data_IF_673912776095
#
_entry.id   IF_673912776095
#
_cell.length_a   1.000
_cell.length_b   1.000
_cell.length_c   1.000
_cell.angle_alpha   90.00
_cell.angle_beta   90.00
_cell.angle_gamma   90.00
#
_symmetry.space_group_name_H-M   'P 1'
#
loop_
_entity.id
_entity.type
_entity.pdbx_description
1 polymer ?
#
# COMPACT_ATOMS: atom_id res chain seq x y z
N UNK A 1 12.11 12.22 -24.65
CA UNK A 1 11.59 13.03 -23.38
C UNK A 1 12.60 13.33 -23.00
N UNK A 2 12.63 14.84 -22.25
CA UNK A 2 13.44 15.46 -21.74
C UNK A 2 13.48 14.73 -20.58
N UNK A 3 15.07 14.50 -20.01
CA UNK A 3 14.98 14.07 -18.70
C UNK A 3 14.92 14.96 -17.29
N UNK A 4 13.57 14.57 -17.19
CA UNK A 4 13.35 15.94 -15.63
C UNK A 4 13.88 14.79 -14.25
N UNK A 5 14.77 15.54 -13.49
CA UNK A 5 15.14 14.69 -12.54
C UNK A 5 13.91 14.97 -11.54
N UNK A 6 13.80 14.31 -10.24
CA UNK A 6 12.95 14.91 -9.08
C UNK A 6 13.54 15.41 -8.61
N UNK A 7 12.57 16.65 -8.03
CA UNK A 7 13.24 17.77 -7.19
C UNK A 7 11.99 17.53 -6.43
N UNK A 8 11.69 17.44 -4.85
CA UNK A 8 11.10 17.47 -3.75
C UNK A 8 11.01 18.74 -2.46
N UNK A 9 10.31 19.46 -2.88
CA UNK A 9 9.86 20.81 -1.62
C UNK A 9 9.57 19.83 -0.76
N UNK A 10 9.33 20.35 0.44
CA UNK A 10 9.61 19.63 1.41
C UNK A 10 8.67 20.48 2.28
N UNK A 11 7.58 19.92 3.05
CA UNK A 11 6.81 21.15 4.18
C UNK A 11 6.67 20.38 5.38
N UNK A 12 6.66 21.32 6.63
CA UNK A 12 6.27 20.48 7.79
C UNK A 12 4.98 21.50 7.91
N UNK A 13 3.55 20.23 8.24
CA UNK A 13 2.51 21.20 8.39
C UNK A 13 2.06 20.48 9.88
N UNK A 14 0.86 21.32 10.41
CA UNK A 14 0.23 21.11 11.28
C UNK A 14 -0.55 19.47 11.35
N UNK A 15 0.10 18.67 12.52
CA UNK A 15 -0.78 17.55 11.68
C UNK A 15 -2.14 17.43 12.08
N UNK A 16 -2.40 18.15 13.50
CA UNK A 16 -4.48 17.90 13.53
C UNK A 16 -4.82 18.63 12.01
N UNK A 17 -4.63 19.42 11.28
CA UNK A 17 -5.30 20.65 10.77
C UNK A 17 -4.72 20.28 8.84
N UNK A 18 -3.39 19.92 9.24
CA UNK A 18 -2.62 19.69 7.40
C UNK A 18 -2.16 21.18 7.03
N UNK A 19 -2.58 22.03 7.54
CA UNK A 19 -1.76 23.49 7.04
C UNK A 19 -0.26 23.57 7.76
N UNK A 20 0.20 24.35 6.92
CA UNK A 20 1.86 24.17 6.19
C UNK A 20 2.00 25.42 7.25
N UNK A 21 3.10 24.91 8.10
CA UNK A 21 3.63 25.76 8.95
C UNK A 21 4.91 26.09 8.97
N UNK A 22 5.91 25.24 8.11
CA UNK A 22 7.36 26.04 7.08
C UNK A 22 7.58 25.09 6.59
N UNK A 23 8.49 25.99 5.55
CA UNK A 23 9.35 25.06 3.94
C UNK A 23 10.12 24.47 4.68
N UNK A 24 10.85 23.53 4.32
CA UNK A 24 11.91 22.92 5.03
C UNK A 24 12.73 22.61 3.98
N UNK A 25 13.70 23.58 3.17
CA UNK A 25 14.64 23.81 2.06
C UNK A 25 15.53 22.58 2.15
N UNK A 26 16.10 22.53 3.59
CA UNK A 26 17.16 21.94 4.21
C UNK A 26 16.95 20.36 4.55
N UNK A 27 15.95 20.14 4.38
CA UNK A 27 15.15 18.65 4.74
C UNK A 27 15.85 17.35 3.64
N UNK A 28 16.36 16.77 3.57
CA UNK A 28 16.74 15.58 3.05
C UNK A 28 16.76 14.61 3.31
N UNK A 29 15.89 13.37 2.13
CA UNK A 29 15.63 11.95 2.74
C UNK A 29 16.95 11.15 3.41
N UNK A 30 17.42 10.44 4.12
CA UNK A 30 18.29 9.35 4.19
C UNK A 30 18.27 8.12 3.64
N UNK A 31 17.21 8.31 3.09
CA UNK A 31 16.71 6.77 1.97
C UNK A 31 15.45 6.81 1.04
N UNK A 32 15.06 5.99 0.55
CA UNK A 32 13.98 5.96 -0.61
C UNK A 32 12.70 6.15 0.31
N UNK A 33 12.07 7.48 0.33
CA UNK A 33 10.74 7.40 0.31
C UNK A 33 9.98 6.03 -0.58
N UNK A 34 8.47 5.52 0.51
CA UNK A 34 8.05 4.60 -0.04
C UNK A 34 6.64 4.75 0.56
N UNK A 35 5.74 4.01 -0.48
CA UNK A 35 4.53 3.63 0.01
C UNK A 35 3.91 2.04 -0.38
N UNK A 36 3.08 1.81 0.03
CA UNK A 36 2.34 0.46 0.16
C UNK A 36 0.92 0.33 0.10
N UNK A 37 -0.26 -0.47 -0.21
CA UNK A 37 -1.76 -1.00 -0.18
C UNK A 37 -1.47 -1.48 1.07
N UNK A 38 -2.31 -0.54 1.73
CA UNK A 38 -3.03 -0.92 3.18
C UNK A 38 -2.41 -1.43 4.29
N UNK A 39 -0.73 -0.64 4.41
CA UNK A 39 -0.04 -0.27 4.96
C UNK A 39 1.03 0.75 5.44
N UNK A 40 1.84 1.00 6.29
CA UNK A 40 2.49 2.03 6.72
C UNK A 40 3.84 1.84 6.60
N UNK A 41 4.96 2.54 5.88
CA UNK A 41 5.98 2.83 5.24
C UNK A 41 6.58 3.88 6.48
N UNK A 42 8.15 3.60 6.59
CA UNK A 42 8.87 4.63 7.69
C UNK A 42 9.43 5.80 6.36
N UNK A 43 10.21 6.80 6.85
CA UNK A 43 11.47 7.43 5.99
C UNK A 43 11.94 8.07 7.32
N UNK A 44 13.49 8.04 6.92
CA UNK A 44 14.14 8.91 8.29
C UNK A 44 14.90 9.85 6.98
N UNK A 45 15.00 11.51 7.80
CA UNK A 45 15.51 12.32 6.54
C UNK A 45 16.33 12.98 8.04
N UNK A 46 16.77 13.87 7.26
CA UNK A 46 18.32 14.98 8.19
C UNK A 46 17.46 16.41 7.58
N UNK A 47 17.70 17.46 8.63
CA UNK A 47 18.04 18.50 8.20
C UNK A 47 18.49 19.60 8.49
N UNK A 48 19.49 19.80 7.92
CA UNK A 48 20.28 20.62 7.85
C UNK A 48 20.01 22.06 8.85
N UNK A 49 20.55 22.50 10.13
CA UNK A 49 20.16 23.95 10.46
C UNK A 49 20.70 25.16 9.57
N UNK A 50 22.25 24.59 9.12
CA UNK A 50 22.37 25.84 8.18
C UNK A 50 21.59 25.76 6.89
N UNK A 51 20.89 26.24 6.91
CA UNK A 51 20.10 26.69 6.17
C UNK A 51 18.59 26.44 6.38
N UNK A 52 18.13 26.30 7.61
CA UNK A 52 17.05 25.52 8.28
C UNK A 52 15.89 27.18 8.22
N UNK A 53 14.87 27.16 8.11
CA UNK A 53 13.87 28.00 7.96
C UNK A 53 13.68 28.29 9.48
N UNK A 54 13.05 29.66 9.75
CA UNK A 54 13.18 30.35 11.37
C UNK A 54 12.54 29.40 12.20
N UNK A 55 11.00 28.49 11.41
CA UNK A 55 10.37 28.20 12.54
C UNK A 55 10.38 26.29 12.30
N UNK A 56 11.47 25.71 11.87
CA UNK A 56 12.16 24.05 11.51
C UNK A 56 11.63 23.81 12.94
N UNK A 57 11.86 24.26 14.09
CA UNK A 57 11.69 23.58 15.43
C UNK A 57 10.02 23.21 15.52
N UNK A 58 9.02 24.14 15.18
CA UNK A 58 7.68 24.04 15.73
C UNK A 58 6.93 22.75 14.38
N UNK A 59 7.60 23.21 13.18
CA UNK A 59 7.33 22.24 12.24
C UNK A 59 7.72 20.86 11.93
N UNK A 60 8.78 20.49 12.80
CA UNK A 60 9.00 18.85 13.32
C UNK A 60 8.43 18.46 14.15
N UNK A 61 7.97 18.52 15.42
CA UNK A 61 7.56 18.17 16.49
C UNK A 61 7.25 16.95 16.41
N UNK A 62 7.65 15.88 16.96
CA UNK A 62 6.82 14.52 17.16
C UNK A 62 5.67 14.62 17.83
N UNK A 63 4.88 13.90 17.27
CA UNK A 63 3.56 13.47 17.31
C UNK A 63 2.53 14.86 17.28
N UNK A 64 3.05 16.00 17.07
CA UNK A 64 2.07 17.15 16.21
C UNK A 64 2.44 17.59 14.75
N UNK A 65 3.21 17.09 14.36
CA UNK A 65 3.87 17.71 12.51
C UNK A 65 3.80 16.56 11.69
N UNK A 66 3.19 16.90 10.47
CA UNK A 66 3.52 16.26 8.77
C UNK A 66 4.98 16.15 8.72
N UNK A 67 5.62 15.72 7.78
CA UNK A 67 6.35 16.20 6.88
C UNK A 67 5.36 15.98 5.02
N UNK A 68 5.74 16.25 4.25
CA UNK A 68 5.49 16.32 2.92
C UNK A 68 6.10 17.00 2.21
N UNK A 69 6.49 15.52 0.99
CA UNK A 69 7.21 15.75 0.17
C UNK A 69 6.26 15.60 -1.51
N UNK A 70 6.22 17.26 -2.40
CA UNK A 70 5.98 17.73 -3.55
C UNK A 70 6.77 16.96 -4.69
N UNK A 71 6.83 16.96 -5.33
CA UNK A 71 7.32 16.67 -6.64
C UNK A 71 7.10 17.85 -7.20
N UNK A 72 8.45 19.27 -7.54
CA UNK A 72 8.20 20.59 -8.08
C UNK A 72 7.82 20.50 -9.53
N UNK A 73 8.36 19.39 -10.08
CA UNK A 73 8.03 19.62 -11.86
C UNK A 73 6.85 19.32 -11.88
N UNK A 74 5.50 18.59 -11.25
CA UNK A 74 4.16 18.46 -11.32
C UNK A 74 3.18 19.35 -10.28
N UNK A 75 3.78 19.36 -9.28
CA UNK A 75 3.33 20.27 -8.23
C UNK A 75 2.26 18.92 -7.17
N UNK A 76 2.34 17.95 -7.96
CA UNK A 76 2.19 16.55 -6.89
C UNK A 76 2.45 16.27 -5.44
N UNK A 77 1.69 16.16 -4.65
CA UNK A 77 2.14 15.40 -3.17
C UNK A 77 2.47 14.38 -3.74
N UNK A 78 3.65 13.57 -3.41
CA UNK A 78 4.23 12.42 -3.55
C UNK A 78 4.37 11.05 -2.34
N UNK A 79 4.96 12.34 -0.98
CA UNK A 79 4.23 11.18 0.15
C UNK A 79 4.01 12.20 1.38
N UNK A 80 3.57 11.53 2.31
CA UNK A 80 2.93 12.69 3.66
C UNK A 80 3.11 11.39 4.58
N UNK A 81 3.59 11.79 6.02
CA UNK A 81 3.48 10.94 7.07
C UNK A 81 3.71 12.22 8.53
N UNK A 82 3.69 11.64 9.44
CA UNK A 82 3.63 12.34 10.55
C UNK A 82 5.11 12.07 10.89
N UNK A 83 5.26 13.08 11.64
CA UNK A 83 6.90 13.30 12.42
C UNK A 83 6.87 12.05 13.80
N UNK A 84 7.35 11.18 14.16
CA UNK A 84 7.17 10.07 15.58
C UNK A 84 8.68 10.66 15.87
N UNK A 85 9.95 10.94 15.66
CA UNK A 85 11.38 10.74 16.29
C UNK A 85 12.13 11.93 15.73
N UNK A 86 12.56 12.50 16.70
CA UNK A 86 13.00 13.72 16.28
C UNK A 86 14.64 13.62 17.24
N UNK A 87 16.04 13.65 16.72
CA UNK A 87 17.32 13.79 17.32
C UNK A 87 18.15 14.85 17.34
N UNK A 88 17.71 15.57 18.14
CA UNK A 88 18.95 16.59 17.81
C UNK A 88 20.04 17.00 19.51
N UNK A 89 21.12 17.59 18.88
CA UNK A 89 21.86 17.87 19.89
C UNK A 89 23.15 19.17 19.70
N UNK A 90 24.20 18.84 19.95
CA UNK A 90 25.43 19.87 19.63
C UNK A 90 25.78 19.49 17.94
N UNK A 91 25.21 19.41 17.26
CA UNK A 91 25.49 18.69 15.75
C UNK A 91 24.53 19.85 14.96
N UNK A 92 25.12 19.90 13.78
CA UNK A 92 24.36 20.98 12.61
C UNK A 92 23.24 20.30 11.92
N UNK A 93 22.78 19.22 12.50
CA UNK A 93 21.71 18.30 11.89
C UNK A 93 20.67 18.12 12.66
N UNK A 94 19.81 17.71 12.15
CA UNK A 94 18.63 17.16 13.03
C UNK A 94 17.99 16.12 12.65
N UNK A 95 18.30 14.61 13.38
CA UNK A 95 17.63 13.64 12.49
C UNK A 95 15.94 13.26 12.81
N UNK A 96 15.19 13.35 11.35
CA UNK A 96 13.99 13.09 11.55
C UNK A 96 13.62 11.84 11.34
N UNK A 97 12.59 11.03 11.85
CA UNK A 97 12.27 9.59 11.78
C UNK A 97 9.85 9.46 11.73
N UNK A 98 9.82 9.93 10.10
CA UNK A 98 8.43 9.35 10.11
C UNK A 98 8.24 8.49 9.50
N UNK A 99 6.29 8.81 9.81
CA UNK A 99 5.92 7.78 8.77
C UNK A 99 4.54 8.23 8.15
N UNK A 100 4.06 7.31 7.15
CA UNK A 100 2.88 7.66 6.66
C UNK A 100 1.62 7.31 7.83
N UNK A 101 0.28 8.31 7.01
CA UNK A 101 -0.90 8.07 8.10
C UNK A 101 -1.19 6.64 8.90
N UNK A 102 -1.10 5.68 8.04
CA UNK A 102 -1.38 4.48 8.01
C UNK A 102 -0.95 3.87 9.77
N UNK A 103 0.30 4.86 9.89
CA UNK A 103 0.77 4.46 11.26
C UNK A 103 0.17 4.75 12.57
N UNK A 104 -0.68 6.29 11.85
CA UNK A 104 -1.57 6.76 12.94
C UNK A 104 -2.82 5.45 13.74
N UNK A 105 -3.30 5.09 12.20
CA UNK A 105 -4.07 4.00 12.65
C UNK A 105 -3.59 3.14 13.40
N UNK A 106 -2.17 2.50 13.18
CA UNK A 106 -1.68 1.68 14.64
C UNK A 106 -2.03 1.80 15.87
N UNK A 107 -2.34 3.58 15.93
CA UNK A 107 -2.43 4.09 17.63
C UNK A 107 -3.56 4.23 17.96
N UNK A 108 -4.39 3.92 17.28
CA UNK A 108 -6.15 4.03 17.62
C UNK A 108 -7.02 2.98 17.67
N UNK A 109 -7.64 3.15 18.01
CA UNK A 109 -8.79 1.70 18.36
C UNK A 109 -10.41 2.12 18.21
N UNK A 110 -10.56 1.34 17.36
CA UNK A 110 -12.39 1.20 16.68
C UNK A 110 -13.55 1.00 17.52
N UNK A 111 -12.76 0.88 19.03
CA UNK A 111 -13.57 0.22 20.04
C UNK A 111 -14.70 -1.25 19.76
N UNK A 112 -15.84 -1.01 20.40
CA UNK A 112 -16.87 -2.23 20.33
C UNK A 112 -17.91 -1.64 19.16
N UNK A 113 -17.88 -2.20 18.04
CA UNK A 113 -18.82 -1.88 16.88
C UNK A 113 -19.37 -3.34 16.61
N UNK A 114 -20.85 -3.62 16.02
CA UNK A 114 -21.61 -4.21 15.65
C UNK A 114 -22.27 -3.64 13.67
N UNK A 115 -21.76 -4.55 13.10
CA UNK A 115 -22.11 -4.18 11.76
C UNK A 115 -22.22 -5.15 11.19
N UNK A 116 -23.77 -5.40 10.89
CA UNK A 116 -24.24 -6.52 10.11
C UNK A 116 -24.69 -6.26 8.70
N UNK A 117 -24.57 -6.99 7.62
CA UNK A 117 -24.88 -6.33 6.77
C UNK A 117 -24.36 -5.29 5.85
N UNK A 118 -23.30 -4.96 5.97
CA UNK A 118 -22.78 -3.72 6.14
C UNK A 118 -21.70 -3.78 4.92
N UNK A 119 -21.70 -2.64 3.55
CA UNK A 119 -20.85 -2.44 2.16
C UNK A 119 -19.60 -2.45 3.31
N UNK A 120 -18.73 -3.48 2.55
CA UNK A 120 -17.34 -3.30 3.06
C UNK A 120 -16.69 -2.14 2.70
N UNK A 121 -17.15 -0.89 2.10
CA UNK A 121 -16.17 0.59 2.12
C UNK A 121 -16.62 0.94 3.32
N UNK A 122 -18.33 0.90 4.10
CA UNK A 122 -18.68 1.47 4.66
C UNK A 122 -18.64 1.02 6.07
N UNK A 123 -17.89 -0.40 6.19
CA UNK A 123 -17.14 -1.19 7.50
C UNK A 123 -15.93 -0.29 7.72
N UNK A 124 -15.05 -0.13 6.85
CA UNK A 124 -13.95 0.62 6.77
C UNK A 124 -13.96 1.67 7.41
N UNK A 125 -15.42 2.70 6.97
CA UNK A 125 -15.34 4.29 7.40
C UNK A 125 -15.75 4.36 8.75
N UNK A 126 -16.55 3.67 9.13
CA UNK A 126 -17.12 3.25 10.53
C UNK A 126 -15.97 3.11 11.22
N UNK A 127 -14.87 1.97 11.04
CA UNK A 127 -13.63 1.94 11.76
C UNK A 127 -12.72 3.11 12.24
N UNK A 128 -12.70 3.70 10.65
CA UNK A 128 -11.82 5.08 11.12
C UNK A 128 -12.35 5.76 11.77
N UNK A 129 -13.73 6.27 11.57
CA UNK A 129 -14.50 7.42 12.26
C UNK A 129 -13.81 7.84 13.70
N UNK A 130 -13.54 6.84 14.61
CA UNK A 130 -13.02 7.06 15.90
C UNK A 130 -11.91 8.15 15.79
N UNK A 131 -11.37 7.61 14.55
CA UNK A 131 -9.62 8.37 14.68
C UNK A 131 -9.54 9.63 14.06
N UNK A 132 -11.14 9.87 13.59
CA UNK A 132 -10.91 11.82 12.91
C UNK A 132 -10.96 12.43 14.24
N UNK A 133 -11.60 11.76 15.53
CA UNK A 133 -11.72 12.87 16.57
C UNK A 133 -10.26 13.31 16.86
N UNK A 134 -10.19 14.31 17.03
CA UNK A 134 -8.68 15.28 17.16
C UNK A 134 -7.70 14.29 16.77
N UNK A 135 -8.04 14.21 15.18
CA UNK A 135 -7.18 13.02 14.65
C UNK A 135 -6.47 13.82 13.23
N UNK A 136 -5.63 13.99 12.68
CA UNK A 136 -5.28 13.95 11.27
C UNK A 136 -6.29 14.26 10.73
N UNK A 137 -6.22 15.15 9.06
CA UNK A 137 -7.36 15.84 8.34
C UNK A 137 -7.33 14.67 7.33
N UNK A 138 -7.81 13.27 7.97
CA UNK A 138 -8.50 12.28 7.11
C UNK A 138 -9.72 12.14 6.51
N UNK A 139 -9.82 12.58 5.09
CA UNK A 139 -10.97 12.70 4.54
C UNK A 139 -11.34 10.90 4.07
N UNK A 140 -12.74 10.70 3.94
CA UNK A 140 -13.21 9.67 3.92
C UNK A 140 -13.68 9.69 2.68
N UNK A 141 -13.12 8.78 1.55
CA UNK A 141 -13.99 8.24 0.42
C UNK A 141 -14.01 6.81 0.09
N UNK A 142 -14.91 6.57 0.59
CA UNK A 142 -15.40 5.31 0.63
C UNK A 142 -16.65 4.77 -0.18
N UNK A 143 -17.16 5.15 -1.48
CA UNK A 143 -17.96 4.79 -1.86
C UNK A 143 -18.14 3.37 -2.19
N UNK A 144 -19.31 2.89 -1.88
CA UNK A 144 -20.01 1.35 -1.97
C UNK A 144 -19.73 0.27 -2.96
N UNK A 145 -18.86 -0.68 -2.35
CA UNK A 145 -18.20 -1.79 -3.08
C UNK A 145 -19.35 -2.78 -4.27
N UNK A 146 -20.25 -2.50 -3.28
CA UNK A 146 -21.31 -3.70 -3.31
C UNK A 146 -21.46 -4.97 -3.10
N UNK A 147 -20.05 -5.16 -2.07
CA UNK A 147 -20.06 -6.39 -1.28
C UNK A 147 -20.86 -6.00 0.24
N UNK A 148 -21.13 -7.07 0.47
CA UNK A 148 -21.95 -6.75 2.17
C UNK A 148 -21.52 -8.02 3.06
N UNK A 149 -20.96 -7.20 4.32
CA UNK A 149 -20.20 -8.86 5.14
C UNK A 149 -21.00 -8.27 6.86
N UNK A 150 -20.52 -9.18 7.49
CA UNK A 150 -20.71 -9.13 8.78
C UNK A 150 -19.48 -8.60 9.99
N UNK A 151 -19.15 -8.01 10.26
CA UNK A 151 -18.01 -7.06 10.83
C UNK A 151 -18.24 -6.87 12.68
N UNK A 152 -17.76 -7.47 13.58
CA UNK A 152 -17.43 -7.51 14.36
C UNK A 152 -15.85 -6.64 15.25
N UNK A 153 -15.98 -5.74 16.41
CA UNK A 153 -15.21 -5.98 16.99
C UNK A 153 -15.66 -5.27 18.54
N UNK A 154 -14.18 -5.92 19.43
CA UNK A 154 -14.49 -5.90 21.13
C UNK A 154 -13.97 -4.88 21.10
N UNK A 155 -14.14 -3.80 22.11
CA UNK A 155 -12.91 -3.04 22.74
C UNK A 155 -12.14 -3.82 23.26
N UNK A 156 -11.88 -4.81 23.98
CA UNK A 156 -11.18 -6.05 25.02
C UNK A 156 -10.45 -6.54 24.17
N UNK A 157 -10.62 -6.46 22.75
CA UNK A 157 -9.38 -7.81 21.83
C UNK A 157 -8.16 -6.20 21.71
N UNK A 158 -8.07 -5.48 21.90
CA UNK A 158 -7.03 -4.49 21.98
C UNK A 158 -6.58 -3.97 20.34
N UNK A 159 -7.50 -4.51 19.44
CA UNK A 159 -7.36 -4.51 17.71
C UNK A 159 -7.12 -2.62 17.70
N UNK A 160 -6.22 -2.86 16.81
CA UNK A 160 -5.62 -1.34 16.18
C UNK A 160 -6.76 -1.10 14.88
N UNK A 161 -6.88 0.14 14.76
CA UNK A 161 -7.82 0.42 13.45
C UNK A 161 -6.96 -0.10 12.36
N UNK A 162 -5.95 0.09 12.53
CA UNK A 162 -4.69 -0.21 11.71
C UNK A 162 -5.07 -2.15 11.31
N UNK A 163 -4.70 -3.00 12.25
CA UNK A 163 -4.97 -3.87 11.92
C UNK A 163 -6.48 -4.83 11.28
N UNK A 164 -7.35 -4.06 11.99
CA UNK A 164 -8.53 -4.48 11.60
C UNK A 164 -8.68 -4.22 9.75
N UNK A 165 -8.42 -2.91 9.33
CA UNK A 165 -8.71 -2.22 8.15
C UNK A 165 -7.99 -3.73 7.48
N UNK A 166 -6.72 -4.25 7.53
CA UNK A 166 -5.89 -5.14 7.04
C UNK A 166 -6.52 -6.53 7.14
N UNK A 167 -7.44 -6.82 8.42
CA UNK A 167 -8.05 -7.53 8.35
C UNK A 167 -9.64 -7.80 7.01
N UNK A 168 -9.96 -6.43 6.88
CA UNK A 168 -10.81 -6.45 5.74
C UNK A 168 -10.53 -6.71 4.46
N UNK A 169 -9.05 -5.95 4.63
CA UNK A 169 -8.30 -6.02 3.45
C UNK A 169 -8.48 -7.62 2.62
N UNK A 170 -7.84 -8.37 3.60
CA UNK A 170 -7.18 -9.69 3.45
C UNK A 170 -8.52 -10.82 2.91
N UNK A 171 -9.54 -10.73 3.38
CA UNK A 171 -10.61 -11.17 2.89
C UNK A 171 -10.67 -11.77 1.43
N UNK A 172 -11.37 -12.68 0.74
CA UNK A 172 -11.54 -12.98 -0.15
C UNK A 172 -12.39 -11.82 -1.15
N UNK A 173 -11.98 -11.33 -1.76
CA UNK A 173 -13.11 -9.90 -2.39
C UNK A 173 -12.80 -8.66 -1.55
N UNK A 174 -12.19 -8.89 -0.48
CA UNK A 174 -11.86 -7.33 0.34
C UNK A 174 -11.44 -6.47 -0.32
N UNK A 175 -12.43 -4.86 0.54
CA UNK A 175 -12.32 -3.36 -0.62
C UNK A 175 -10.21 -3.41 -0.24
N UNK A 176 -9.72 -2.75 -1.20
CA UNK A 176 -8.26 -2.46 -0.93
C UNK A 176 -8.52 -0.55 -0.34
N UNK A 177 -7.74 -0.58 0.34
CA UNK A 177 -7.72 0.93 0.45
C UNK A 177 -6.12 1.42 0.99
N UNK A 178 -6.49 3.05 1.03
CA UNK A 178 -4.73 3.46 0.83
C UNK A 178 -5.06 5.14 1.48
N UNK A 179 -4.29 5.88 2.37
CA UNK A 179 -4.40 7.09 2.52
C UNK A 179 -3.27 7.75 1.76
N UNK A 180 -4.04 8.82 0.64
CA UNK A 180 -3.23 9.38 0.13
C UNK A 180 -2.99 11.00 0.65
N UNK A 181 -2.06 11.72 0.16
CA UNK A 181 -1.40 12.86 0.43
C UNK A 181 -2.01 13.46 -0.84
N UNK A 182 -3.24 14.78 -0.27
CA UNK A 182 -3.41 16.19 -1.87
C UNK A 182 -3.10 17.30 -1.21
N UNK A 183 -3.11 18.35 -1.97
CA UNK A 183 -3.05 19.74 -1.93
C UNK A 183 -4.54 19.75 -1.35
N UNK A 184 -4.91 21.10 -0.40
CA UNK A 184 -6.35 21.32 0.23
C UNK A 184 -7.27 22.41 -1.03
N UNK A 185 -8.43 22.32 -0.92
CA UNK A 185 -9.15 23.43 -2.04
C UNK A 185 -8.24 24.97 -1.82
N UNK A 186 -7.38 25.60 -1.01
CA UNK A 186 -7.05 26.27 -0.86
C UNK A 186 -5.87 26.55 -1.11
N UNK A 187 -5.01 25.34 -1.28
CA UNK A 187 -3.16 25.09 -1.71
C UNK A 187 -2.54 26.29 -0.48
N UNK A 188 -2.91 25.73 0.55
CA UNK A 188 -2.72 26.37 2.03
C UNK A 188 -1.68 25.19 2.88
N UNK A 189 -2.47 23.77 2.49
CA UNK A 189 -1.79 22.53 3.17
C UNK A 189 -2.43 21.62 2.63
N UNK A 190 -2.62 20.42 3.31
CA UNK A 190 -3.09 19.17 2.89
C UNK A 190 -3.94 18.43 3.42
N UNK A 191 -4.70 17.59 2.13
CA UNK A 191 -6.00 16.71 3.06
C UNK A 191 -5.10 15.19 2.99
N UNK A 192 -5.79 13.98 3.28
CA UNK A 192 -5.27 13.10 3.56
C UNK A 192 -7.06 12.02 3.00
N UNK A 193 -6.87 12.05 1.66
CA UNK A 193 -8.14 10.86 1.61
C UNK A 193 -7.80 9.36 1.77
N UNK A 194 -8.56 8.90 2.60
CA UNK A 194 -8.43 7.54 2.82
C UNK A 194 -9.37 7.03 1.47
N UNK A 195 -8.92 6.59 0.19
CA UNK A 195 -9.70 5.75 -0.39
C UNK A 195 -9.47 4.48 -0.22
N UNK A 196 -10.85 3.93 -0.45
CA UNK A 196 -11.68 2.58 -0.30
C UNK A 196 -12.13 2.16 -1.41
N UNK A 197 -12.10 1.07 -2.16
CA UNK A 197 -12.27 0.45 -3.60
C UNK A 197 -12.25 -0.66 -3.49
N UNK A 198 -12.93 -1.52 -4.33
CA UNK A 198 -12.51 -2.97 -4.55
C UNK A 198 -11.24 -3.32 -5.26
N UNK A 199 -10.61 -2.20 -5.81
CA UNK A 199 -9.35 -2.26 -6.38
C UNK A 199 -8.94 -1.03 -6.46
N UNK A 200 -7.84 -0.27 -6.25
CA UNK A 200 -7.35 0.46 -5.95
C UNK A 200 -6.70 0.77 -7.32
N UNK A 201 -6.73 2.08 -7.87
CA UNK A 201 -5.84 2.52 -9.01
C UNK A 201 -6.70 2.01 -10.41
N UNK A 202 -6.01 2.57 -11.55
CA UNK A 202 -6.35 2.11 -12.89
C UNK A 202 -6.27 0.63 -13.08
N UNK A 203 -7.14 -0.04 -13.75
CA UNK A 203 -6.78 -1.49 -13.92
C UNK A 203 -7.27 -2.00 -15.50
N UNK A 204 -7.51 -1.07 -15.97
CA UNK A 204 -7.44 -1.39 -17.62
C UNK A 204 -6.42 -1.34 -18.21
N UNK A 205 -6.25 -1.50 -19.33
CA UNK A 205 -4.55 -1.39 -20.48
C UNK A 205 -4.13 -0.18 -20.67
N UNK A 206 -3.02 -0.07 -19.37
CA UNK A 206 -1.87 0.92 -19.49
C UNK A 206 -1.05 1.30 -20.42
N UNK A 207 -1.26 3.19 -20.75
CA UNK A 207 -0.14 3.55 -21.50
C UNK A 207 1.14 3.77 -20.75
N UNK A 208 0.96 2.94 -19.43
CA UNK A 208 2.47 3.18 -18.43
C UNK A 208 3.25 1.98 -18.80
N UNK A 209 4.37 2.10 -19.83
CA UNK A 209 5.26 1.27 -19.93
C UNK A 209 7.09 1.67 -19.13
N UNK A 210 7.20 0.53 -18.36
CA UNK A 210 8.55 0.29 -18.05
C UNK A 210 9.32 -0.54 -19.10
N UNK A 211 10.56 -0.34 -19.33
CA UNK A 211 10.84 -1.13 -20.63
C UNK A 211 12.47 -1.25 -20.02
N UNK A 212 12.85 -2.25 -20.52
CA UNK A 212 14.77 -3.10 -20.56
C UNK A 212 14.81 -3.61 -21.91
N UNK A 213 15.57 -3.10 -21.92
CA UNK A 213 16.64 -1.96 -22.21
C UNK A 213 15.65 -0.54 -21.97
N UNK A 214 15.88 0.41 -21.82
CA UNK A 214 15.76 2.08 -21.39
C UNK A 214 15.27 2.12 -20.03
N UNK A 215 14.52 2.80 -19.74
CA UNK A 215 13.92 3.33 -18.15
C UNK A 215 14.41 2.31 -16.97
N UNK A 216 14.31 1.34 -17.25
CA UNK A 216 14.63 -0.15 -16.43
C UNK A 216 16.21 0.12 -16.40
N UNK A 217 16.76 -0.22 -15.15
CA UNK A 217 17.81 -0.66 -15.42
C UNK A 217 18.44 -1.68 -15.08
N UNK A 218 17.56 -2.30 -13.74
CA UNK A 218 17.42 -4.03 -13.45
C UNK A 218 16.37 -4.79 -13.05
N UNK A 219 15.66 -5.13 -13.03
CA UNK A 219 14.55 -5.63 -12.69
C UNK A 219 14.92 -7.24 -12.01
N UNK A 220 14.41 -7.77 -11.53
CA UNK A 220 13.88 -9.17 -10.60
C UNK A 220 12.40 -9.16 -10.44
N UNK A 221 12.79 -10.92 -11.09
CA UNK A 221 10.92 -11.56 -11.18
C UNK A 221 11.53 -12.86 -9.71
N UNK A 222 10.49 -12.55 -9.10
CA UNK A 222 10.27 -13.41 -7.62
C UNK A 222 9.18 -14.72 -7.93
N UNK A 223 9.56 -15.60 -7.87
CA UNK A 223 8.50 -16.41 -8.12
C UNK A 223 8.60 -17.30 -6.94
N UNK A 224 7.20 -17.64 -6.30
CA UNK A 224 7.45 -18.13 -4.72
C UNK A 224 6.23 -18.60 -4.93
N UNK A 225 6.87 -20.21 -4.21
CA UNK A 225 5.55 -21.12 -3.45
C UNK A 225 5.83 -21.81 -2.13
N UNK A 226 6.57 -20.73 -1.79
CA UNK A 226 6.33 -20.68 -0.39
C UNK A 226 4.92 -20.68 0.46
N UNK A 227 5.17 -20.92 1.88
CA UNK A 227 3.95 -21.09 2.39
C UNK A 227 3.10 -20.12 2.14
N UNK A 228 1.27 -19.75 2.04
CA UNK A 228 0.59 -18.94 1.21
C UNK A 228 0.55 -18.61 0.15
N UNK A 229 1.45 -18.83 -0.34
CA UNK A 229 2.32 -17.96 -1.86
C UNK A 229 1.67 -19.15 -3.01
N UNK A 230 1.86 -20.42 -2.95
CA UNK A 230 1.61 -21.33 -3.84
C UNK A 230 0.72 -22.68 -2.97
N UNK A 231 -0.19 -22.80 -4.22
CA UNK A 231 -0.66 -24.34 -3.74
C UNK A 231 -1.24 -24.87 -5.23
N UNK A 232 -1.05 -26.36 -5.47
CA UNK A 232 -2.21 -27.09 -5.85
C UNK A 232 -2.94 -27.72 -5.95
N UNK A 233 -3.45 -27.68 -4.41
CA UNK A 233 -4.50 -28.01 -3.55
C UNK A 233 -5.33 -27.01 -2.41
N UNK A 234 -5.93 -26.37 -2.68
CA UNK A 234 -6.78 -25.60 -2.00
C UNK A 234 -7.90 -26.01 -0.91
N UNK A 235 -8.25 -25.98 -0.16
CA UNK A 235 -9.32 -26.72 0.77
C UNK A 235 -9.88 -25.12 1.90
N UNK A 236 -10.96 -24.39 1.75
CA UNK A 236 -11.28 -23.65 3.00
C UNK A 236 -12.22 -24.25 3.85
N UNK A 237 -11.50 -23.45 4.88
CA UNK A 237 -12.80 -24.11 6.19
C UNK A 237 -13.49 -23.05 7.03
N UNK A 238 -14.75 -22.98 7.08
CA UNK A 238 -15.35 -22.08 7.98
C UNK A 238 -15.11 -22.32 9.35
N UNK A 239 -16.34 -21.92 10.08
CA UNK A 239 -16.76 -22.12 11.26
C UNK A 239 -16.74 -23.31 11.97
N UNK A 240 -16.50 -23.55 13.59
CA UNK A 240 -16.77 -24.92 13.99
C UNK A 240 -15.42 -25.48 14.40
N UNK A 241 -15.52 -26.30 14.88
CA UNK A 241 -14.65 -27.05 15.83
C UNK A 241 -14.58 -28.83 15.08
N UNK A 242 -12.84 -29.08 15.02
CA UNK A 242 -12.97 -30.73 15.01
C UNK A 242 -13.39 -31.56 13.46
N UNK A 243 -14.61 -31.99 13.62
CA UNK A 243 -15.45 -32.89 12.85
C UNK A 243 -16.31 -31.92 12.08
N UNK A 244 -16.70 -31.18 13.25
CA UNK A 244 -18.32 -30.27 13.06
C UNK A 244 -17.85 -29.22 12.05
N UNK A 245 -16.49 -28.58 11.92
CA UNK A 245 -16.12 -27.31 11.07
C UNK A 245 -16.80 -27.62 9.58
N UNK A 246 -17.09 -26.70 9.20
CA UNK A 246 -17.42 -26.62 7.55
C UNK A 246 -16.02 -26.36 6.61
N UNK A 247 -16.36 -27.45 5.87
CA UNK A 247 -15.08 -27.25 5.07
C UNK A 247 -15.07 -27.78 3.86
N UNK A 248 -14.78 -27.16 2.65
CA UNK A 248 -15.18 -26.79 1.49
C UNK A 248 -14.66 -28.79 0.73
N UNK A 249 -14.91 -29.03 -0.25
CA UNK A 249 -14.48 -29.88 -1.18
C UNK A 249 -12.94 -29.53 -1.61
N UNK A 250 -11.83 -30.69 -1.72
CA UNK A 250 -10.39 -29.87 -2.15
C UNK A 250 -10.89 -29.41 -3.41
N UNK A 251 -10.35 -27.82 -4.05
CA UNK A 251 -9.92 -27.57 -5.21
C UNK A 251 -8.71 -28.16 -5.84
N UNK A 252 -8.24 -28.25 -6.75
CA UNK A 252 -7.15 -29.01 -7.53
C UNK A 252 -7.03 -28.44 -8.89
N UNK A 253 -5.34 -27.88 -8.85
CA UNK A 253 -5.33 -27.87 -10.20
C UNK A 253 -4.40 -28.84 -11.19
N UNK A 254 -5.70 -29.35 -11.43
CA UNK A 254 -5.78 -30.98 -11.94
C UNK A 254 -4.81 -30.63 -13.45
N UNK A 255 -4.62 -29.75 -14.02
CA UNK A 255 -3.38 -29.73 -14.93
C UNK A 255 -2.54 -29.25 -14.92
N UNK A 256 -1.93 -29.51 -14.08
CA UNK A 256 -0.82 -29.33 -12.93
C UNK A 256 -0.15 -30.44 -12.60
N UNK A 257 -1.47 -30.69 -11.72
CA UNK A 257 -0.95 -32.47 -11.70
C UNK A 257 -0.63 -33.27 -12.28
N UNK A 258 -1.36 -33.21 -13.60
CA UNK A 258 -1.46 -33.99 -14.55
C UNK A 258 -0.20 -33.69 -15.35
N UNK A 259 0.63 -32.22 -15.51
CA UNK A 259 1.75 -32.49 -15.79
C UNK A 259 3.25 -32.69 -14.39
N UNK A 260 2.47 -33.41 -13.49
CA UNK A 260 3.79 -33.84 -13.00
C UNK A 260 3.87 -33.24 -11.51
N UNK A 261 3.60 -31.93 -11.25
CA UNK A 261 3.54 -31.23 -10.16
C UNK A 261 3.32 -31.95 -8.88
N UNK A 262 4.29 -31.94 -7.90
CA UNK A 262 3.90 -32.58 -6.42
C UNK A 262 2.57 -31.94 -6.56
N UNK A 263 1.57 -32.45 -5.27
CA UNK A 263 0.67 -32.24 -4.78
C UNK A 263 0.96 -30.86 -3.31
N UNK A 264 0.75 -29.87 -3.43
CA UNK A 264 1.47 -28.79 -2.70
C UNK A 264 -0.63 -28.43 -1.43
N UNK A 265 -0.81 -28.43 -1.04
CA UNK A 265 -2.16 -28.25 -0.04
C UNK A 265 -1.86 -27.11 0.76
N UNK A 266 -2.93 -25.95 0.75
CA UNK A 266 -3.09 -24.96 1.68
C UNK A 266 -4.85 -24.81 1.83
N UNK A 267 -4.62 -24.75 2.92
CA UNK A 267 -5.88 -24.83 3.73
C UNK A 267 -6.00 -23.27 4.29
N UNK A 268 -7.12 -22.95 3.48
CA UNK A 268 -7.73 -20.96 3.92
C UNK A 268 -8.82 -21.47 5.38
N UNK A 269 -8.77 -20.08 6.03
CA UNK A 269 -9.51 -19.99 7.03
C UNK A 269 -9.88 -18.46 6.91
N UNK A 270 -11.14 -18.03 6.06
CA UNK A 270 -11.77 -16.76 5.82
C UNK A 270 -11.74 -16.32 7.40
N UNK A 271 -11.51 -15.02 7.66
CA UNK A 271 -11.34 -14.05 8.69
C UNK A 271 -12.50 -13.76 9.53
N UNK A 272 -13.87 -14.07 8.74
CA UNK A 272 -15.04 -14.24 9.26
C UNK A 272 -15.74 -15.48 8.88
N UNK A 273 -16.76 -16.10 9.75
CA UNK A 273 -17.19 -16.74 9.73
C UNK A 273 -17.96 -17.13 8.84
N UNK A 274 -17.23 -18.12 8.00
CA UNK A 274 -18.51 -18.77 6.94
C UNK A 274 -19.07 -19.48 7.56
N UNK A 275 -20.86 -19.97 7.33
CA UNK A 275 -21.57 -20.67 7.67
C UNK A 275 -22.07 -21.56 6.07
N UNK A 276 -22.10 -20.63 4.87
CA UNK A 276 -22.89 -21.26 3.65
C UNK A 276 -21.86 -21.94 2.82
N UNK A 277 -21.96 -23.16 2.77
CA UNK A 277 -20.80 -24.32 1.77
C UNK A 277 -20.72 -23.84 0.48
N UNK A 278 -21.41 -22.88 -0.53
CA UNK A 278 -21.26 -22.52 -1.94
C UNK A 278 -20.32 -21.25 -1.24
N UNK A 279 -20.68 -20.43 -0.75
CA UNK A 279 -19.49 -19.10 -0.29
C UNK A 279 -18.09 -19.71 -0.07
N UNK A 280 -17.84 -21.24 0.61
CA UNK A 280 -16.95 -21.51 0.93
C UNK A 280 -15.80 -22.11 -0.53
N UNK A 281 -16.92 -23.12 -0.94
CA UNK A 281 -16.59 -23.57 -2.38
C UNK A 281 -15.84 -22.31 -3.16
N UNK A 282 -16.67 -21.50 -3.51
CA UNK A 282 -15.84 -19.98 -4.36
C UNK A 282 -14.26 -19.59 -3.74
N UNK A 283 -14.64 -18.98 -2.16
CA UNK A 283 -13.65 -19.19 -1.81
C UNK A 283 -12.19 -19.55 -2.24
N UNK A 284 -12.67 -21.27 -1.91
CA UNK A 284 -11.15 -22.46 -1.92
C UNK A 284 -10.84 -22.30 -3.72
N UNK A 285 -12.60 -22.19 -4.51
CA UNK A 285 -11.66 -22.37 -6.12
C UNK A 285 -10.82 -20.81 -6.25
N UNK A 286 -11.32 -19.68 -5.82
CA UNK A 286 -10.35 -18.48 -6.23
C UNK A 286 -8.84 -18.27 -5.45
N UNK A 287 -8.92 -18.97 -4.30
CA UNK A 287 -7.53 -18.62 -3.69
C UNK A 287 -6.81 -19.84 -4.68
N UNK A 288 -7.48 -21.44 -4.86
CA UNK A 288 -6.28 -21.93 -6.07
C UNK A 288 -6.21 -21.34 -7.37
N UNK A 289 -7.13 -20.24 -7.59
CA UNK A 289 -6.81 -19.75 -8.91
C UNK A 289 -5.76 -18.91 -8.90
N UNK A 290 -5.64 -18.13 -7.74
CA UNK A 290 -4.12 -17.06 -7.97
C UNK A 290 -3.14 -17.88 -6.95
N UNK A 291 -3.07 -19.00 -6.28
CA UNK A 291 -1.68 -19.83 -5.68
C UNK A 291 -1.54 -20.65 -6.64
N UNK A 292 -1.88 -21.06 -7.95
CA UNK A 292 -1.49 -22.51 -8.57
C UNK A 292 -0.15 -22.16 -9.32
N UNK A 293 -0.35 -21.09 -9.81
CA UNK A 293 0.98 -20.66 -10.07
C UNK A 293 2.46 -20.45 -9.34
N UNK A 294 1.57 -19.65 -8.59
CA UNK A 294 2.62 -19.28 -7.44
C UNK A 294 2.59 -17.67 -7.40
N UNK A 295 3.03 -17.08 -6.10
CA UNK A 295 3.27 -15.63 -6.21
C UNK A 295 4.46 -15.30 -6.77
N UNK A 296 3.87 -14.81 -7.95
CA UNK A 296 4.42 -13.68 -8.59
C UNK A 296 5.19 -12.07 -8.66
N UNK A 297 6.24 -11.65 -8.38
CA UNK A 297 6.25 -10.70 -7.74
C UNK A 297 7.48 -9.57 -8.37
N UNK A 298 7.41 -8.90 -9.49
CA UNK A 298 8.15 -8.13 -10.56
C UNK A 298 8.41 -6.54 -9.32
N UNK A 299 10.11 -7.13 -9.02
CA UNK A 299 11.28 -5.35 -8.44
C UNK A 299 11.58 -4.96 -9.49
N UNK A 300 11.09 -3.66 -10.03
CA UNK A 300 12.07 -3.17 -10.79
C UNK A 300 12.73 -2.05 -10.21
N UNK A 301 14.22 -1.90 -11.02
CA UNK A 301 14.98 -0.71 -10.61
C UNK A 301 14.93 0.30 -11.77
N UNK A 302 14.44 1.34 -11.74
CA UNK A 302 14.20 2.38 -12.57
C UNK A 302 14.90 3.53 -12.18
N UNK A 303 15.49 4.48 -13.90
CA UNK A 303 15.76 5.68 -13.51
C UNK A 303 14.89 6.68 -13.31
N UNK A 304 14.30 7.48 -12.49
CA UNK A 304 13.17 7.99 -12.24
C UNK A 304 12.93 9.09 -13.06
N UNK A 305 14.26 9.44 -13.44
CA UNK A 305 14.01 10.97 -14.64
C UNK A 305 14.08 10.94 -15.86
N UNK A 306 13.87 9.20 -16.56
CA UNK A 306 13.28 8.41 -17.38
C UNK A 306 12.22 7.95 -17.49
N UNK A 307 11.92 7.66 -16.82
CA UNK A 307 10.56 6.26 -16.20
C UNK A 307 9.53 7.27 -16.36
N UNK A 308 8.05 6.69 -16.38
CA UNK A 308 6.88 7.68 -16.07
C UNK A 308 7.02 7.89 -15.04
N UNK A 309 6.47 9.33 -14.61
CA UNK A 309 6.35 10.12 -13.27
C UNK A 309 5.23 9.35 -12.46
N UNK A 310 6.34 8.78 -11.19
CA UNK A 310 5.32 9.17 -10.11
C UNK A 310 4.45 9.63 -9.67
N UNK A 311 2.92 9.75 -9.39
CA UNK A 311 2.38 10.58 -9.05
C UNK A 311 1.41 11.20 -9.98
N UNK A 312 1.97 11.39 -10.81
CA UNK A 312 1.52 11.88 -12.87
C UNK A 312 0.84 10.72 -13.35
N UNK A 313 1.92 9.71 -13.65
CA UNK A 313 1.29 8.93 -14.67
C UNK A 313 0.93 7.66 -13.97
N UNK A 314 1.60 7.67 -12.73
CA UNK A 314 1.07 6.16 -11.92
C UNK A 314 1.43 6.35 -10.57
N UNK A 315 0.57 5.24 -9.98
CA UNK A 315 0.91 5.44 -8.68
C UNK A 315 0.66 4.20 -7.59
N UNK A 316 0.50 4.05 -6.76
CA UNK A 316 -0.47 2.74 -5.93
C UNK A 316 -1.78 2.28 -6.76
N UNK A 317 -1.58 1.08 -7.10
CA UNK A 317 -2.70 0.18 -7.46
C UNK A 317 -2.70 0.09 -8.73
N UNK A 318 -2.15 1.01 -9.56
CA UNK A 318 -2.23 1.04 -11.36
C UNK A 318 -1.61 0.20 -11.71
N UNK A 319 -2.24 -0.37 -13.15
CA UNK A 319 -1.78 -1.31 -13.83
C UNK A 319 -0.50 -1.04 -14.34
N UNK A 320 0.69 -1.40 -14.71
CA UNK A 320 2.15 -1.17 -15.19
C UNK A 320 2.61 -2.57 -16.37
N UNK A 321 2.48 -1.80 -17.22
CA UNK A 321 3.23 -2.86 -18.80
C UNK A 321 4.36 -2.90 -18.28
N UNK A 322 5.41 -4.16 -18.28
CA UNK A 322 6.69 -4.02 -18.16
C UNK A 322 7.00 -4.78 -19.57
N UNK A 323 7.61 -3.90 -20.30
CA UNK A 323 8.60 -4.78 -21.42
C UNK A 323 9.64 -4.86 -21.44
N UNK A 324 10.27 -6.38 -21.50
CA UNK A 324 11.65 -7.32 -21.43
C UNK A 324 11.66 -7.15 -23.12
N UNK A 325 12.71 -6.62 -23.53
CA UNK A 325 13.55 -6.93 -24.69
C UNK A 325 14.25 -8.12 -24.66
N UNK A 326 15.20 -8.53 -23.80
CA UNK A 326 16.11 -9.58 -23.68
C UNK A 326 17.12 -9.11 -22.48
N UNK A 327 16.34 -10.31 -21.93
CA UNK A 327 17.71 -10.68 -20.48
C UNK A 327 18.06 -11.93 -20.32
N UNK A 328 19.24 -12.49 -19.52
CA UNK A 328 19.78 -13.66 -19.41
C UNK A 328 18.38 -14.24 -19.03
N UNK A 329 17.66 -14.25 -17.80
CA UNK A 329 16.46 -14.85 -17.81
C UNK A 329 15.03 -15.12 -18.84
N UNK A 330 14.96 -13.78 -19.64
CA UNK A 330 13.93 -13.62 -20.62
C UNK A 330 14.74 -13.37 -22.28
N UNK A 331 15.33 -14.89 -22.66
CA UNK A 331 16.17 -14.98 -23.92
C UNK A 331 15.57 -14.27 -25.27
N UNK A 332 13.91 -14.73 -25.05
CA UNK A 332 13.25 -14.15 -25.93
C UNK A 332 12.07 -12.96 -25.79
N UNK A 333 12.88 -12.27 -24.62
CA UNK A 333 12.20 -10.89 -23.90
C UNK A 333 10.81 -11.95 -23.01
N UNK A 334 10.27 -10.80 -22.34
CA UNK A 334 8.89 -10.62 -22.00
C UNK A 334 7.94 -9.82 -21.46
N UNK A 335 6.94 -9.74 -21.99
CA UNK A 335 5.81 -8.92 -21.18
C UNK A 335 5.01 -9.05 -20.17
N UNK A 336 4.94 -7.91 -19.30
CA UNK A 336 3.99 -8.12 -17.68
C UNK A 336 3.04 -7.30 -18.09
N UNK A 337 1.92 -7.51 -17.29
CA UNK A 337 1.06 -6.61 -17.00
C UNK A 337 0.47 -6.82 -15.84
N UNK A 338 1.43 -6.00 -14.80
CA UNK A 338 0.97 -6.07 -13.42
C UNK A 338 1.03 -5.07 -12.59
N UNK A 339 0.07 -4.84 -11.65
CA UNK A 339 -0.69 -4.08 -10.28
C UNK A 339 0.74 -3.19 -9.52
N UNK A 340 0.99 -2.25 -9.39
CA UNK A 340 2.21 -1.41 -8.72
C UNK A 340 1.09 -2.10 -6.88
N UNK A 341 1.82 -2.68 -6.22
CA UNK A 341 1.51 -2.69 -4.80
C UNK A 341 1.98 -1.99 -3.86
N UNK A 342 3.36 -1.65 -4.34
CA UNK A 342 4.15 -0.54 -3.28
C UNK A 342 5.34 0.23 -4.60
N UNK A 343 5.56 1.15 -4.42
CA UNK A 343 7.20 1.70 -4.66
C UNK A 343 7.66 2.58 -3.63
N UNK A 344 9.18 2.85 -4.22
CA UNK A 344 10.51 3.25 -3.48
C UNK A 344 10.85 4.20 -4.48
N UNK A 345 11.11 5.49 -4.10
CA UNK A 345 11.71 6.75 -5.08
C UNK A 345 12.71 7.31 -3.90
N UNK A 346 13.92 6.98 -4.85
CA UNK A 346 15.08 7.75 -4.19
C UNK A 346 15.69 9.29 -5.27
N UNK A 347 15.26 10.29 -4.74
CA UNK A 347 15.69 11.31 -5.40
C UNK A 347 16.87 11.48 -6.09
N UNK A 348 17.56 11.29 -4.65
CA UNK A 348 19.57 11.45 -4.69
C UNK A 348 20.19 10.43 -5.68
N UNK A 349 19.48 9.02 -5.74
CA UNK A 349 19.84 8.35 -6.37
C UNK A 349 19.53 8.53 -7.92
N UNK A 350 18.77 9.06 -8.49
CA UNK A 350 17.80 9.27 -9.38
C UNK A 350 16.72 7.38 -9.71
N UNK A 351 16.68 7.09 -8.75
CA UNK A 351 15.94 5.62 -8.58
C UNK A 351 14.34 5.53 -8.28
N UNK A 352 13.53 5.01 -9.15
CA UNK A 352 12.28 4.48 -8.66
C UNK A 352 11.90 3.10 -9.05
N UNK A 353 11.38 2.53 -7.39
CA UNK A 353 11.49 0.66 -7.77
C UNK A 353 10.20 0.71 -7.36
N UNK A 354 9.10 0.66 -8.73
CA UNK A 354 7.44 -0.32 -8.55
C UNK A 354 7.58 -1.39 -8.08
N UNK A 355 7.15 -2.01 -7.07
CA UNK A 355 6.90 -3.42 -7.03
C UNK A 355 5.67 -3.81 -7.34
N UNK A 356 6.07 -4.43 -8.13
CA UNK A 356 4.13 -5.46 -8.80
C UNK A 356 3.95 -6.72 -8.79
N UNK A 357 2.58 -6.93 -8.79
CA UNK A 357 2.30 -8.24 -8.56
C UNK A 357 0.97 -8.65 -9.82
N UNK A 358 1.70 -10.10 -10.18
CA UNK A 358 0.28 -10.34 -11.51
C UNK A 358 -0.49 -10.48 -10.21
N UNK A 359 -1.73 -10.31 -11.06
CA UNK A 359 -3.00 -10.90 -10.21
C UNK A 359 -3.12 -12.17 -11.69
N UNK A 360 -3.25 -13.28 -10.85
CA UNK A 360 -4.39 -14.30 -11.63
C UNK A 360 -5.23 -14.09 -12.38
#
# INVERSE_FOLDING_TARGET
MTETPYQLAWYGCDLGSGGIVEDLPSLKPSGALARKLGDSTTLQAELNLNGAATNWDEATVPGSSLLVAVDTATDTPVWGGAVLTREAGSAESVQLGAATLERYLNSRYPGTQTLIGTDQAAVIAALVTPALTNGPPIVIDAPNTGVVMDYLTVNGDDKTILSCLQEVMGLDGGPEWAIDVVWNGAHSGFQFPLRVRPKIGVQTATTVTFDFPGCVATYTLTESYEDGKGATVVLARGEGEGSSRLTSSPHEATALIAAGWPRWEYRFTPATGVTDPDQLEAHAAQSLALMAQGGQVWTLDAVASRSPRLGRDWGLGDTIHLAVERSPRHPQGADAVARCWSWELDPGADRVRPILVEEG
#
